data_IF_576845265374
#
_entry.id   IF_576845265374
#
_cell.length_a   1.000
_cell.length_b   1.000
_cell.length_c   1.000
_cell.angle_alpha   90.00
_cell.angle_beta   90.00
_cell.angle_gamma   90.00
#
_symmetry.space_group_name_H-M   'P 1'
#
loop_
_entity.id
_entity.type
_entity.pdbx_description
1 polymer ?
#
# COMPACT_ATOMS: atom_id res chain seq x y z
N UNK A 1 -8.63 16.88 -13.06
CA UNK A 1 -9.55 15.64 -12.70
C UNK A 1 -9.36 15.11 -11.76
N UNK A 2 -11.12 15.41 -11.48
CA UNK A 2 -11.43 15.27 -9.79
C UNK A 2 -10.70 14.29 -9.26
N UNK A 3 -10.50 13.73 -8.50
CA UNK A 3 -10.05 12.50 -7.88
C UNK A 3 -11.32 11.65 -7.66
N UNK A 4 -11.45 10.64 -8.52
CA UNK A 4 -12.46 10.15 -8.61
C UNK A 4 -12.25 8.70 -7.47
N UNK A 5 -11.40 8.83 -6.69
CA UNK A 5 -11.39 7.96 -5.42
C UNK A 5 -12.12 9.02 -4.51
N UNK A 6 -11.92 10.44 -4.28
CA UNK A 6 -12.89 10.82 -3.15
C UNK A 6 -14.52 10.91 -3.21
N UNK A 7 -15.02 10.83 -4.91
CA UNK A 7 -15.94 10.74 -5.18
C UNK A 7 -16.44 9.30 -4.97
N UNK A 8 -15.76 8.54 -5.00
CA UNK A 8 -16.46 7.17 -4.38
C UNK A 8 -16.30 6.47 -3.07
N UNK A 9 -14.90 7.33 -2.72
CA UNK A 9 -14.82 6.97 -0.82
C UNK A 9 -16.32 7.85 0.15
N UNK A 10 -16.98 8.82 -0.38
CA UNK A 10 -18.04 8.94 -0.07
C UNK A 10 -19.04 8.21 -0.45
N UNK A 11 -19.13 7.48 -1.62
CA UNK A 11 -20.68 6.86 -1.77
C UNK A 11 -20.47 5.66 -1.21
N UNK A 12 -19.34 4.74 -0.98
CA UNK A 12 -19.19 3.45 -0.96
C UNK A 12 -18.54 2.99 0.82
N UNK A 13 -17.94 4.18 1.11
CA UNK A 13 -17.11 4.23 2.33
C UNK A 13 -16.12 3.35 2.15
N UNK A 14 -15.28 3.04 3.20
CA UNK A 14 -14.10 1.88 3.08
C UNK A 14 -14.40 0.58 2.68
N UNK A 15 -15.18 0.25 2.34
CA UNK A 15 -15.36 -1.22 2.03
C UNK A 15 -14.71 -2.08 0.86
N UNK A 16 -13.64 -2.15 1.27
CA UNK A 16 -13.01 -3.28 0.32
C UNK A 16 -14.09 -4.32 -0.86
N UNK A 17 -14.33 -3.32 -1.40
CA UNK A 17 -15.29 -4.47 -2.65
C UNK A 17 -14.61 -4.68 -3.85
N UNK A 18 -15.07 -6.07 -4.59
CA UNK A 18 -14.50 -6.55 -5.62
C UNK A 18 -14.66 -6.07 -6.86
N UNK A 19 -16.27 -5.16 -7.08
CA UNK A 19 -16.53 -4.32 -7.89
C UNK A 19 -15.95 -3.31 -8.08
N UNK A 20 -15.82 -2.48 -6.92
CA UNK A 20 -15.11 -1.21 -6.54
C UNK A 20 -13.70 -1.60 -7.48
N UNK A 21 -13.00 -2.16 -7.14
CA UNK A 21 -11.35 -2.33 -7.85
C UNK A 21 -11.86 -2.64 -9.06
N UNK A 22 -12.97 -3.94 -9.77
CA UNK A 22 -13.24 -3.94 -11.12
C UNK A 22 -13.23 -2.34 -11.92
N UNK A 23 -13.87 -1.42 -11.42
CA UNK A 23 -14.22 -0.21 -11.93
C UNK A 23 -13.36 0.91 -12.12
N UNK A 24 -12.21 0.82 -10.98
CA UNK A 24 -10.99 2.09 -10.67
C UNK A 24 -10.00 1.61 -11.81
N UNK A 25 -9.50 2.50 -12.73
CA UNK A 25 -8.19 2.39 -13.25
C UNK A 25 -7.03 3.33 -13.62
N UNK A 26 -6.41 3.31 -13.57
CA UNK A 26 -4.39 3.51 -12.93
C UNK A 26 -3.85 3.73 -14.37
N UNK A 27 -3.33 4.94 -14.52
CA UNK A 27 -2.64 5.28 -15.76
C UNK A 27 -1.08 4.94 -15.57
N UNK A 28 -0.64 4.06 -16.21
CA UNK A 28 0.45 2.88 -16.20
C UNK A 28 1.09 3.50 -17.26
N UNK A 29 2.51 4.57 -17.26
CA UNK A 29 2.48 4.65 -19.09
C UNK A 29 2.19 4.60 -19.68
N UNK A 30 0.62 5.34 -20.23
CA UNK A 30 -0.31 5.67 -21.02
C UNK A 30 -1.25 4.64 -21.24
N UNK A 31 -1.14 3.70 -19.94
CA UNK A 31 -2.17 2.20 -20.15
C UNK A 31 -3.18 2.33 -19.27
N UNK A 32 -4.14 2.33 -19.34
CA UNK A 32 -4.86 1.69 -18.90
C UNK A 32 -5.41 0.61 -17.89
N UNK A 33 -4.96 0.76 -16.73
CA UNK A 33 -4.77 -1.05 -16.12
C UNK A 33 -5.82 -0.62 -15.08
N UNK A 34 -6.56 -1.61 -14.78
CA UNK A 34 -7.82 -2.29 -13.62
C UNK A 34 -6.71 -2.18 -12.45
N UNK A 35 -7.48 -1.57 -11.52
CA UNK A 35 -6.86 -1.63 -9.76
C UNK A 35 -7.37 -3.19 -9.46
N UNK A 36 -7.67 -3.95 -9.82
CA UNK A 36 -7.95 -5.29 -9.32
C UNK A 36 -6.48 -6.08 -9.84
N UNK A 37 -5.75 -5.51 -11.15
CA UNK A 37 -4.74 -5.93 -11.64
C UNK A 37 -3.24 -5.40 -10.31
N UNK A 38 -3.42 -4.50 -10.17
CA UNK A 38 -2.08 -3.81 -9.53
C UNK A 38 -2.40 -3.33 -7.84
N UNK A 39 -3.14 -4.01 -7.06
CA UNK A 39 -3.88 -3.68 -6.18
C UNK A 39 -2.98 -3.61 -5.16
N UNK A 40 -1.96 -4.68 -5.20
CA UNK A 40 -1.17 -5.18 -3.95
C UNK A 40 0.15 -4.20 -4.28
N UNK A 41 0.35 -3.69 -5.63
CA UNK A 41 1.56 -2.84 -5.83
C UNK A 41 1.12 -1.25 -5.54
N UNK A 42 -0.13 -1.28 -5.31
CA UNK A 42 -0.38 0.16 -5.33
C UNK A 42 0.71 1.11 -3.75
N UNK A 43 -0.01 0.01 -2.48
CA UNK A 43 1.14 0.21 -1.27
C UNK A 43 2.42 0.26 -1.28
N UNK A 44 3.01 -0.60 -2.23
CA UNK A 44 4.14 -0.67 -2.66
C UNK A 44 5.26 0.39 -3.22
N UNK A 45 4.28 1.18 -4.38
CA UNK A 45 4.78 2.04 -5.25
C UNK A 45 4.43 3.21 -4.29
N UNK A 46 3.46 3.71 -3.71
CA UNK A 46 3.66 4.84 -2.69
C UNK A 46 4.54 4.42 -1.76
N UNK A 47 5.22 3.59 -0.65
CA UNK A 47 6.06 3.28 -0.41
C UNK A 47 7.91 3.44 -0.99
N UNK A 48 7.57 2.97 -1.84
CA UNK A 48 8.90 2.87 -2.44
C UNK A 48 9.14 4.66 -3.46
N UNK A 49 8.15 5.33 -3.67
CA UNK A 49 8.20 6.68 -4.13
C UNK A 49 8.59 7.47 -2.99
N UNK A 50 8.04 7.16 -1.82
CA UNK A 50 8.40 7.88 -0.20
C UNK A 50 9.82 8.03 -0.07
N UNK A 51 10.09 6.69 -0.33
CA UNK A 51 11.66 6.08 0.72
C UNK A 51 12.57 6.71 -0.78
N UNK A 52 12.26 6.83 -2.13
CA UNK A 52 13.17 7.44 -2.67
C UNK A 52 13.29 8.79 -2.52
N UNK A 53 12.01 9.67 -2.39
CA UNK A 53 12.03 11.21 -2.16
C UNK A 53 13.02 11.42 -1.09
N UNK A 54 12.93 10.53 0.19
CA UNK A 54 13.33 10.91 1.41
C UNK A 54 15.06 10.59 1.09
N UNK A 55 15.40 9.81 0.95
CA UNK A 55 16.94 9.64 0.38
C UNK A 55 17.14 10.40 -0.93
N UNK A 56 16.32 11.38 -1.72
CA UNK A 56 17.27 12.25 -2.23
C UNK A 56 17.09 13.79 -1.92
N UNK A 57 16.44 13.85 -0.56
CA UNK A 57 16.44 14.90 0.16
C UNK A 57 17.05 14.85 1.24
N UNK A 58 17.63 13.85 1.42
CA UNK A 58 18.64 13.65 2.86
C UNK A 58 19.21 12.53 2.66
N UNK A 59 19.99 12.48 1.70
CA UNK A 59 21.03 11.14 1.38
C UNK A 59 21.77 10.82 2.79
N UNK A 60 22.58 11.75 3.77
CA UNK A 60 23.21 11.57 4.24
C UNK A 60 22.25 11.04 5.56
N UNK A 61 21.31 10.99 5.85
CA UNK A 61 20.42 10.64 7.20
C UNK A 61 19.55 8.79 6.72
N UNK A 62 19.60 8.33 8.04
CA UNK A 62 18.65 7.15 7.65
C UNK A 62 16.89 7.41 7.60
N UNK A 63 16.32 7.00 6.81
CA UNK A 63 14.92 7.50 6.56
C UNK A 63 14.48 6.51 7.34
N UNK A 64 13.51 6.87 8.39
CA UNK A 64 12.10 5.41 9.18
C UNK A 64 11.35 5.43 8.14
N UNK A 65 10.31 4.75 7.65
CA UNK A 65 9.22 5.02 6.64
C UNK A 65 8.58 3.44 6.84
N UNK A 66 7.54 3.40 7.33
CA UNK A 66 6.80 2.68 7.78
C UNK A 66 5.02 2.65 7.16
N UNK A 67 4.87 1.46 6.67
CA UNK A 67 3.56 1.31 6.19
C UNK A 67 2.99 -0.37 6.14
N UNK A 68 1.28 0.24 6.16
CA UNK A 68 0.50 -1.29 6.58
C UNK A 68 0.24 -1.62 5.25
N UNK A 69 0.13 -1.06 3.97
CA UNK A 69 0.15 -1.89 2.81
C UNK A 69 1.29 -1.92 2.07
N UNK A 70 1.30 -3.39 2.13
CA UNK A 70 3.12 -3.94 1.51
C UNK A 70 2.78 -5.10 0.51
N UNK A 71 3.83 -5.04 -0.03
CA UNK A 71 4.05 -6.61 -1.49
C UNK A 71 5.34 -6.86 -1.21
N UNK A 72 5.81 -7.94 -1.78
CA UNK A 72 7.42 -8.69 -1.86
C UNK A 72 8.08 -7.83 -2.46
N UNK A 73 9.15 -7.33 -1.67
CA UNK A 73 10.23 -6.18 -2.30
C UNK A 73 10.46 -4.80 -1.27
N UNK A 74 9.17 -4.36 -0.70
CA UNK A 74 9.24 -3.33 0.00
C UNK A 74 9.81 -3.37 1.14
N UNK A 75 10.26 -4.23 2.06
CA UNK A 75 11.52 -3.88 2.58
C UNK A 75 12.82 -3.04 2.18
N UNK A 76 12.99 -2.81 1.20
CA UNK A 76 13.82 -1.90 0.61
C UNK A 76 13.85 -0.41 0.61
N UNK A 77 12.50 -0.35 1.26
CA UNK A 77 11.97 1.15 1.15
C UNK A 77 11.52 0.95 2.61
N UNK A 78 11.23 0.11 3.37
CA UNK A 78 10.59 0.53 4.35
C UNK A 78 10.31 -0.16 5.37
N UNK A 79 9.71 -0.40 6.65
CA UNK A 79 9.15 -1.54 7.40
C UNK A 79 7.61 -1.66 7.22
N UNK A 80 6.77 -2.53 7.90
CA UNK A 80 5.74 -3.03 8.02
C UNK A 80 5.48 -2.62 9.54
N UNK A 81 3.99 -2.64 9.32
CA UNK A 81 3.12 -3.37 10.34
C UNK A 81 1.97 -3.90 9.89
N UNK A 82 1.45 -4.91 10.73
CA UNK A 82 0.17 -5.86 10.75
C UNK A 82 -1.19 -4.80 11.09
N UNK A 83 -1.13 -3.37 11.41
CA UNK A 83 -2.56 -2.69 11.47
C UNK A 83 -2.92 -2.74 12.87
N UNK A 84 -3.82 -2.57 13.02
CA UNK A 84 -4.27 -2.01 14.48
C UNK A 84 -4.80 -3.18 15.30
N UNK A 85 -4.25 -4.57 15.13
CA UNK A 85 -4.36 -5.97 15.93
C UNK A 85 -4.50 -5.52 17.24
N UNK A 86 -5.13 -6.30 17.86
CA UNK A 86 -5.42 -7.22 19.66
C UNK A 86 -3.88 -7.67 19.67
N UNK A 87 -3.64 -7.32 21.00
CA UNK A 87 -2.40 -7.79 21.98
C UNK A 87 -2.35 -9.20 22.55
N UNK A 88 -2.90 -9.97 21.37
CA UNK A 88 -3.24 -11.52 21.52
C UNK A 88 -2.41 -12.48 21.37
N UNK A 89 -2.22 -13.40 21.43
CA UNK A 89 -1.69 -14.96 20.75
C UNK A 89 -1.70 -14.97 18.82
N UNK A 90 -3.07 -15.33 18.99
CA UNK A 90 -3.38 -15.60 17.69
C UNK A 90 -2.73 -14.56 16.74
N UNK A 91 -2.43 -13.07 17.24
CA UNK A 91 -2.11 -12.09 16.14
C UNK A 91 -0.77 -11.89 16.09
N UNK A 92 0.07 -12.62 17.00
CA UNK A 92 1.53 -13.19 16.82
C UNK A 92 2.32 -14.19 15.90
N UNK A 93 0.80 -15.25 15.70
CA UNK A 93 0.99 -16.07 14.89
C UNK A 93 0.44 -15.81 13.53
N UNK A 94 -0.35 -14.81 13.25
CA UNK A 94 -0.93 -14.27 12.03
C UNK A 94 0.45 -13.31 11.57
N UNK A 95 0.99 -12.88 12.28
CA UNK A 95 2.66 -11.76 12.50
C UNK A 95 3.46 -13.06 11.15
N UNK A 96 3.82 -13.93 12.17
CA UNK A 96 4.52 -15.18 11.95
C UNK A 96 4.38 -15.53 10.29
N UNK A 97 2.90 -15.81 10.07
CA UNK A 97 2.73 -16.07 8.90
C UNK A 97 2.67 -15.12 7.98
N UNK A 98 2.63 -13.94 7.98
CA UNK A 98 2.71 -13.27 7.10
C UNK A 98 4.04 -12.44 7.03
N UNK A 99 4.94 -12.54 7.37
CA UNK A 99 6.15 -12.34 7.55
C UNK A 99 7.32 -13.45 6.90
N UNK A 100 7.26 -14.14 7.03
CA UNK A 100 7.85 -15.54 6.85
C UNK A 100 6.88 -15.99 5.17
N UNK A 101 7.69 -16.48 4.66
CA UNK A 101 6.93 -17.13 2.99
C UNK A 101 7.21 -18.82 3.26
#
# INVERSE_FOLDING_TARGET
MQDVWAIRAQVTGLANNAEDYASMYHNVDGKMVRHDQVHNLFGYNMTRAAGEGLREISPDKRCLLFSRSSYIGMHRYGGIWTGDNKSWWSHILLNRRCCHP
#
